data_IF_793763269275
#
_entry.id   IF_793763269275
#
_cell.length_a   1.000
_cell.length_b   1.000
_cell.length_c   1.000
_cell.angle_alpha   90.00
_cell.angle_beta   90.00
_cell.angle_gamma   90.00
#
_symmetry.space_group_name_H-M   'P 1'
#
loop_
_entity.id
_entity.type
_entity.pdbx_description
1 polymer ?
#
# COMPACT_ATOMS: atom_id res chain seq x y z
N UNK A 1 -7.14 20.56 -15.12
CA UNK A 1 -8.37 20.97 -14.15
C UNK A 1 -6.65 20.02 -13.25
N UNK A 2 -6.72 20.87 -12.55
CA UNK A 2 -5.52 19.95 -11.31
C UNK A 2 -7.08 19.61 -10.04
N UNK A 3 -6.84 18.55 -9.82
CA UNK A 3 -7.64 17.67 -8.84
C UNK A 3 -6.88 18.37 -7.48
N UNK A 4 -7.78 18.59 -6.55
CA UNK A 4 -6.86 19.31 -5.32
C UNK A 4 -6.54 18.08 -4.72
N UNK A 5 -5.26 18.03 -4.25
CA UNK A 5 -4.57 16.61 -3.26
C UNK A 5 -5.05 17.11 -2.12
N UNK A 6 -6.42 16.70 -1.57
CA UNK A 6 -6.92 16.40 -0.27
C UNK A 6 -6.86 15.10 0.00
N UNK A 7 -5.95 14.73 0.95
CA UNK A 7 -5.65 13.23 1.56
C UNK A 7 -6.58 13.21 1.84
N UNK A 8 -7.29 11.90 2.17
CA UNK A 8 -8.67 11.51 2.50
C UNK A 8 -8.10 10.21 3.91
N UNK A 9 -8.04 10.99 5.13
CA UNK A 9 -7.80 9.83 5.85
C UNK A 9 -9.14 9.82 6.24
N UNK A 10 -8.93 8.05 6.79
CA UNK A 10 -10.25 7.50 7.59
C UNK A 10 -10.08 6.25 8.28
N UNK A 11 -10.74 6.13 9.54
CA UNK A 11 -10.62 5.57 10.34
C UNK A 11 -10.90 4.42 10.52
N UNK A 12 -10.42 3.27 10.58
CA UNK A 12 -10.98 1.58 10.34
C UNK A 12 -10.64 1.17 11.69
N UNK A 13 -11.40 0.44 12.47
CA UNK A 13 -11.50 -0.12 13.50
C UNK A 13 -11.08 -1.85 12.60
N UNK A 14 -10.33 -2.62 13.53
CA UNK A 14 -9.78 -3.72 12.88
C UNK A 14 -10.28 -4.89 14.26
N UNK A 15 -10.55 -6.01 14.17
CA UNK A 15 -10.60 -6.76 15.30
C UNK A 15 -10.36 -8.37 14.95
N UNK A 16 -9.89 -9.41 15.54
CA UNK A 16 -10.12 -10.49 15.47
C UNK A 16 -11.50 -11.14 15.93
N UNK A 17 -11.51 -12.76 15.56
CA UNK A 17 -12.80 -13.19 16.67
C UNK A 17 -12.61 -13.38 18.27
N UNK A 18 -11.55 -13.15 18.60
CA UNK A 18 -10.77 -13.10 20.43
C UNK A 18 -11.19 -11.95 20.62
N UNK A 19 -11.55 -10.79 20.24
CA UNK A 19 -11.94 -9.63 20.92
C UNK A 19 -10.70 -9.10 21.38
N UNK A 20 -9.85 -8.80 20.77
CA UNK A 20 -8.69 -7.91 20.69
C UNK A 20 -9.25 -7.50 18.94
N UNK A 21 -9.01 -5.56 19.45
CA UNK A 21 -8.84 -4.78 18.01
C UNK A 21 -8.05 -3.77 18.62
N UNK A 22 -7.95 -3.17 17.35
CA UNK A 22 -7.28 -2.02 17.06
C UNK A 22 -8.27 -0.60 15.82
N UNK A 23 -7.93 0.51 16.46
CA UNK A 23 -7.98 1.63 15.24
C UNK A 23 -6.44 2.12 14.99
N UNK A 24 -7.41 1.69 13.37
CA UNK A 24 -5.68 2.56 12.73
C UNK A 24 -6.77 3.57 11.69
N UNK A 25 -5.50 4.22 11.60
CA UNK A 25 -5.54 5.63 10.24
C UNK A 25 -5.06 4.87 9.11
N UNK A 26 -6.38 5.35 8.38
CA UNK A 26 -5.83 4.89 6.48
C UNK A 26 -5.96 6.18 5.95
N UNK A 27 -4.90 6.79 5.75
CA UNK A 27 -4.63 8.33 4.40
C UNK A 27 -4.28 7.69 2.95
N UNK A 28 -5.39 7.79 2.31
CA UNK A 28 -5.44 7.80 0.88
C UNK A 28 -4.54 8.75 0.36
N UNK A 29 -3.69 8.39 -0.30
CA UNK A 29 -2.49 9.53 -1.10
C UNK A 29 -2.95 9.34 -2.16
N UNK A 30 -2.78 10.57 -3.40
CA UNK A 30 -2.64 10.73 -4.49
C UNK A 30 -1.79 9.83 -5.23
N UNK A 31 -2.82 9.05 -6.06
CA UNK A 31 -1.55 7.77 -6.83
C UNK A 31 -0.80 8.06 -7.71
N UNK A 32 0.45 7.93 -7.88
CA UNK A 32 1.98 8.13 -7.91
C UNK A 32 1.50 8.17 -9.78
N UNK A 33 1.47 9.49 -10.05
CA UNK A 33 0.56 9.61 -11.67
C UNK A 33 2.44 9.05 -12.08
N UNK A 34 2.08 8.85 -12.99
CA UNK A 34 3.20 8.29 -14.46
C UNK A 34 3.44 9.82 -14.53
N UNK A 35 4.92 10.19 -14.68
CA UNK A 35 5.76 11.17 -14.85
C UNK A 35 5.30 12.62 -14.10
N UNK A 36 5.32 12.33 -12.90
CA UNK A 36 5.34 13.35 -12.08
C UNK A 36 6.73 13.97 -12.58
N UNK A 37 6.80 15.33 -13.36
CA UNK A 37 7.39 16.14 -13.92
C UNK A 37 8.61 16.30 -11.97
N UNK A 38 9.72 16.69 -11.93
CA UNK A 38 10.90 17.23 -10.91
C UNK A 38 10.00 18.48 -10.30
N UNK A 39 9.35 19.09 -10.68
CA UNK A 39 8.47 20.43 -10.32
C UNK A 39 7.07 20.27 -9.70
N UNK A 40 6.69 18.99 -9.86
CA UNK A 40 5.39 18.84 -9.31
C UNK A 40 5.95 18.20 -7.90
N UNK A 41 6.96 17.55 -7.64
CA UNK A 41 7.52 17.16 -5.87
C UNK A 41 7.51 18.24 -5.22
N UNK A 42 7.09 19.59 -4.76
CA UNK A 42 7.56 20.75 -4.08
C UNK A 42 5.91 20.59 -3.75
N UNK A 43 4.32 20.87 -5.15
CA UNK A 43 3.33 20.60 -4.61
C UNK A 43 2.77 19.59 -4.27
N UNK A 44 3.61 18.21 -4.20
CA UNK A 44 3.09 16.99 -3.84
C UNK A 44 3.64 16.97 -2.23
N UNK A 45 4.26 17.87 -1.86
CA UNK A 45 5.13 17.75 -0.73
C UNK A 45 4.68 17.49 0.69
N UNK A 46 3.34 18.09 0.97
CA UNK A 46 2.12 18.00 2.08
C UNK A 46 1.99 16.39 2.01
N UNK A 47 1.47 16.13 0.82
CA UNK A 47 0.83 14.72 0.61
C UNK A 47 1.44 13.94 0.56
N UNK A 48 3.37 13.78 0.50
CA UNK A 48 4.13 13.22 0.29
C UNK A 48 4.61 12.60 1.99
N UNK A 49 4.29 14.16 2.50
CA UNK A 49 5.05 14.38 4.01
C UNK A 49 3.62 12.89 4.88
N UNK A 50 3.00 13.16 4.49
CA UNK A 50 2.12 12.04 5.16
C UNK A 50 2.47 10.49 5.25
N UNK A 51 3.34 9.72 4.20
CA UNK A 51 3.93 8.54 3.70
C UNK A 51 5.30 8.53 4.48
N UNK A 52 6.24 9.55 4.82
CA UNK A 52 7.17 9.43 5.61
C UNK A 52 7.03 9.80 6.90
N UNK A 53 5.43 10.17 7.27
CA UNK A 53 5.14 9.78 9.09
C UNK A 53 4.58 8.26 9.49
N UNK A 54 3.75 7.93 7.91
CA UNK A 54 3.11 6.51 8.17
C UNK A 54 4.33 5.38 9.20
N UNK A 55 3.62 4.69 9.50
CA UNK A 55 3.97 3.81 10.62
C UNK A 55 4.17 2.10 9.60
N UNK A 56 3.40 2.13 8.01
CA UNK A 56 2.77 1.42 7.49
C UNK A 56 2.93 1.93 6.05
N UNK A 57 3.61 1.56 4.70
CA UNK A 57 3.14 2.04 3.57
C UNK A 57 2.29 0.95 2.86
N UNK A 58 1.29 0.58 2.84
CA UNK A 58 0.52 0.08 1.89
C UNK A 58 0.64 0.07 0.00
N UNK A 59 1.27 -0.58 -0.33
CA UNK A 59 1.86 -0.27 -1.79
C UNK A 59 0.93 -1.33 -2.77
N UNK A 60 -0.39 -0.63 -3.50
CA UNK A 60 -0.96 -1.27 -3.95
C UNK A 60 -1.21 -1.26 -5.41
N UNK A 61 -1.15 -2.06 -5.78
CA UNK A 61 -0.39 -3.04 -7.44
C UNK A 61 -1.32 -3.18 -7.93
N UNK A 62 -1.71 -2.93 -9.27
CA UNK A 62 -2.41 -3.53 -10.27
C UNK A 62 -1.89 -4.82 -10.85
N UNK A 63 -1.98 -6.21 -10.29
CA UNK A 63 -1.07 -7.70 -10.25
C UNK A 63 -1.45 -7.70 -12.50
N UNK A 64 -2.88 -7.40 -12.67
CA UNK A 64 -3.42 -8.19 -13.55
C UNK A 64 -2.41 -7.17 -14.98
N UNK A 65 -2.02 -6.11 -14.59
CA UNK A 65 -0.82 -4.97 -15.50
C UNK A 65 0.30 -5.57 -16.24
N UNK A 66 0.78 -5.62 -17.02
CA UNK A 66 1.96 -6.12 -17.48
C UNK A 66 3.40 -5.95 -17.05
N UNK A 67 2.66 -4.22 -16.88
CA UNK A 67 4.02 -3.37 -16.19
C UNK A 67 4.49 -3.05 -15.00
N UNK A 68 3.73 -3.89 -14.24
CA UNK A 68 3.51 -3.87 -12.37
C UNK A 68 4.93 -3.96 -12.59
N UNK A 69 6.16 -4.49 -12.80
CA UNK A 69 6.95 -4.53 -12.44
C UNK A 69 8.07 -3.14 -12.47
N UNK A 70 7.91 -2.68 -13.63
CA UNK A 70 8.39 -1.30 -13.95
C UNK A 70 7.80 -0.05 -12.95
N UNK A 71 6.22 -0.43 -12.53
CA UNK A 71 5.59 1.09 -11.85
C UNK A 71 5.95 0.74 -10.22
N UNK A 72 6.31 -0.51 -9.60
CA UNK A 72 6.97 -0.65 -8.44
C UNK A 72 8.30 -0.04 -8.35
N UNK A 73 9.27 -0.69 -9.35
CA UNK A 73 10.17 0.34 -9.37
C UNK A 73 10.72 1.80 -9.04
N UNK A 74 9.59 2.38 -9.86
CA UNK A 74 8.91 3.57 -9.91
C UNK A 74 8.24 4.63 -8.52
N UNK A 75 7.85 4.12 -8.36
CA UNK A 75 7.40 3.98 -6.60
C UNK A 75 8.57 3.93 -5.61
N UNK A 76 9.24 2.98 -6.17
CA UNK A 76 10.12 3.31 -4.78
C UNK A 76 11.39 4.06 -5.01
N UNK A 77 11.51 4.57 -6.41
CA UNK A 77 12.07 5.77 -6.36
C UNK A 77 11.95 7.11 -5.87
N UNK A 78 10.68 7.04 -6.13
CA UNK A 78 9.99 8.17 -5.65
C UNK A 78 10.10 8.43 -3.85
N UNK A 79 9.62 6.81 -2.90
CA UNK A 79 9.70 7.09 -1.66
C UNK A 79 11.52 7.36 -1.71
N UNK A 80 12.56 6.92 -2.34
CA UNK A 80 13.80 7.24 -1.87
C UNK A 80 13.96 8.78 -2.25
N UNK A 81 13.59 9.81 -3.19
CA UNK A 81 13.28 10.62 -3.48
C UNK A 81 12.80 11.51 -2.17
N UNK A 82 11.61 10.88 -1.15
CA UNK A 82 11.17 12.17 -0.24
C UNK A 82 11.57 11.48 0.95
N UNK A 83 12.46 10.65 0.93
CA UNK A 83 12.99 9.86 2.13
C UNK A 83 11.80 8.91 2.75
N UNK A 84 11.01 8.32 2.79
CA UNK A 84 10.37 7.09 2.87
C UNK A 84 10.62 5.54 2.82
N UNK A 85 12.14 5.73 2.33
CA UNK A 85 12.61 4.09 2.31
C UNK A 85 12.83 3.33 3.48
N UNK A 86 12.96 3.66 4.89
CA UNK A 86 13.13 3.18 5.96
C UNK A 86 11.51 2.88 6.65
N UNK A 87 10.08 3.65 6.40
CA UNK A 87 9.05 2.98 6.48
C UNK A 87 8.93 1.71 5.90
N UNK A 88 8.33 0.77 6.87
CA UNK A 88 7.88 -0.53 6.51
C UNK A 88 6.85 -0.56 5.45
N UNK A 89 7.17 -1.66 4.27
CA UNK A 89 6.10 -1.59 3.22
C UNK A 89 5.18 -3.17 3.34
N UNK A 90 4.17 -2.81 2.98
CA UNK A 90 3.33 -3.81 2.26
C UNK A 90 2.94 -3.73 1.21
N UNK A 91 3.03 -4.68 0.28
CA UNK A 91 2.79 -4.99 -1.08
C UNK A 91 1.15 -5.57 -0.92
N UNK A 92 0.29 -4.97 -1.55
CA UNK A 92 -0.93 -5.72 -1.95
C UNK A 92 -1.10 -5.35 -3.53
N UNK A 93 -1.16 -6.84 -3.98
CA UNK A 93 -1.59 -7.21 -5.13
C UNK A 93 -3.49 -7.18 -5.49
N UNK A 94 -3.11 -6.38 -6.06
CA UNK A 94 -4.92 -5.88 -6.48
C UNK A 94 -5.58 -6.55 -7.66
N UNK A 95 -6.25 -6.56 -8.04
CA UNK A 95 -7.11 -7.40 -9.04
C UNK A 95 -6.96 -8.63 -9.26
N UNK A 96 -6.32 -9.71 -8.55
CA UNK A 96 -6.02 -11.00 -8.81
C UNK A 96 -6.99 -11.89 -9.71
N UNK A 97 -8.63 -11.57 -9.70
CA UNK A 97 -9.56 -11.89 -10.62
C UNK A 97 -9.52 -11.64 -11.90
N UNK A 98 -8.61 -10.50 -12.45
CA UNK A 98 -8.40 -10.41 -13.68
C UNK A 98 -7.26 -11.40 -14.35
N UNK A 99 -6.16 -12.22 -13.11
CA UNK A 99 -5.49 -12.66 -14.11
C UNK A 99 -6.17 -13.66 -14.68
N UNK A 100 -5.26 -14.28 -15.84
CA UNK A 100 -5.97 -16.05 -16.22
C UNK A 100 -5.41 -17.37 -15.22
N UNK A 101 -6.06 -18.27 -15.05
CA UNK A 101 -5.84 -19.56 -14.36
C UNK A 101 -4.14 -19.93 -14.48
N UNK A 102 -3.52 -19.56 -15.30
CA UNK A 102 -2.67 -20.13 -15.28
C UNK A 102 -1.13 -18.93 -14.30
N UNK A 103 -1.67 -17.80 -14.26
CA UNK A 103 -0.88 -17.00 -13.47
C UNK A 103 -1.65 -16.45 -12.16
N UNK A 104 -2.31 -17.47 -11.59
CA UNK A 104 -3.31 -17.47 -10.66
C UNK A 104 -1.99 -17.49 -9.20
N UNK A 105 -1.86 -16.64 -8.40
CA UNK A 105 -0.73 -16.71 -7.48
C UNK A 105 -1.22 -18.43 -6.54
N UNK A 106 -0.33 -18.95 -6.66
CA UNK A 106 -0.72 -20.22 -5.62
C UNK A 106 -0.41 -20.16 -4.25
N UNK A 107 -0.24 -18.99 -3.39
CA UNK A 107 -0.51 -18.43 -2.21
C UNK A 107 -0.92 -17.32 -1.97
N UNK A 108 -2.08 -16.82 -1.17
CA UNK A 108 -2.46 -15.80 -1.16
C UNK A 108 -1.32 -14.51 -0.60
N UNK A 109 -0.59 -15.00 0.42
CA UNK A 109 -0.05 -14.39 0.87
C UNK A 109 1.77 -14.80 0.99
N UNK A 110 2.42 -14.52 0.59
CA UNK A 110 4.37 -14.38 0.41
C UNK A 110 5.28 -13.33 0.61
N UNK A 111 6.03 -13.29 0.18
CA UNK A 111 7.61 -12.86 0.46
C UNK A 111 7.97 -12.21 -1.45
N UNK A 112 7.78 -10.70 -1.55
CA UNK A 112 8.39 -10.10 -2.80
C UNK A 112 9.60 -9.61 -2.46
N UNK A 113 10.77 -10.28 -3.67
CA UNK A 113 12.29 -9.99 -3.44
C UNK A 113 12.21 -9.03 -4.01
N UNK A 114 12.35 -7.52 -3.74
CA UNK A 114 12.87 -6.41 -4.28
C UNK A 114 13.99 -5.25 -3.92
N UNK A 115 15.02 -5.31 -4.41
CA UNK A 115 16.34 -4.94 -4.57
C UNK A 115 16.93 -6.08 -3.32
N UNK A 116 16.79 -7.07 -3.41
CA UNK A 116 17.61 -7.65 -2.31
C UNK A 116 17.08 -7.63 -1.11
N UNK A 117 15.44 -7.19 -0.72
CA UNK A 117 15.02 -6.89 0.03
C UNK A 117 13.18 -7.62 -0.25
N UNK A 118 13.54 -8.42 1.39
CA UNK A 118 12.10 -9.39 1.10
C UNK A 118 10.66 -8.40 2.02
N UNK A 119 9.91 -8.20 0.91
CA UNK A 119 8.71 -7.21 1.47
C UNK A 119 7.36 -8.54 1.20
N UNK A 120 6.85 -8.48 2.48
CA UNK A 120 5.58 -8.75 2.58
C UNK A 120 4.67 -8.32 1.22
N UNK A 121 4.16 -9.56 1.04
CA UNK A 121 2.84 -9.60 -0.22
C UNK A 121 1.77 -10.27 -0.04
N UNK A 122 0.79 -9.86 -0.15
CA UNK A 122 -0.79 -10.06 -0.15
C UNK A 122 -1.12 -9.81 -1.83
N UNK A 123 -1.83 -10.75 -2.25
CA UNK A 123 -3.13 -11.19 -3.38
C UNK A 123 -4.24 -10.69 -3.11
N UNK A 124 -5.48 -9.73 -3.75
CA UNK A 124 -6.34 -9.48 -2.80
C UNK A 124 -7.55 -9.04 -4.49
N UNK A 125 -8.83 -9.41 -3.93
CA UNK A 125 -9.63 -8.69 -5.21
C UNK A 125 -10.33 -7.35 -4.81
N UNK A 126 -10.58 -6.92 -4.91
CA UNK A 126 -10.92 -4.95 -4.53
C UNK A 126 -12.42 -5.12 -4.52
N UNK A 127 -12.52 -5.47 -6.20
CA UNK A 127 -13.79 -6.23 -6.97
C UNK A 127 -14.86 -7.01 -6.74
N UNK A 128 -13.99 -8.56 -5.79
CA UNK A 128 -15.12 -9.84 -5.58
C UNK A 128 -14.99 -10.13 -4.24
N UNK A 129 -14.15 -9.16 -3.57
CA UNK A 129 -13.76 -9.36 -2.08
C UNK A 129 -12.61 -10.57 -1.85
N UNK A 130 -12.15 -11.11 -2.83
CA UNK A 130 -11.35 -12.16 -2.41
C UNK A 130 -10.17 -11.45 -2.02
N UNK A 131 -9.79 -12.63 -0.33
CA UNK A 131 -9.02 -12.35 0.10
C UNK A 131 -8.56 -10.86 0.69
N UNK A 132 -9.70 -9.93 1.01
CA UNK A 132 -9.52 -9.40 1.59
C UNK A 132 -9.47 -9.26 3.46
N UNK A 133 -10.18 -10.44 3.85
CA UNK A 133 -10.06 -10.79 5.13
C UNK A 133 -8.63 -11.09 5.70
N UNK A 134 -7.69 -11.97 4.38
CA UNK A 134 -6.22 -11.83 5.17
C UNK A 134 -5.56 -10.61 5.07
N UNK A 135 -5.86 -9.55 4.70
CA UNK A 135 -5.13 -8.25 4.29
C UNK A 135 -5.70 -7.53 6.03
N UNK A 136 -6.82 -7.66 6.14
CA UNK A 136 -7.11 -7.41 7.55
C UNK A 136 -6.47 -7.74 8.44
N UNK A 137 -6.40 -8.85 8.68
CA UNK A 137 -5.70 -9.92 9.55
C UNK A 137 -4.30 -9.24 9.61
N UNK A 138 -3.84 -9.28 8.33
CA UNK A 138 -2.08 -8.80 8.30
C UNK A 138 -1.95 -7.44 9.11
N UNK A 139 -2.75 -6.06 8.57
CA UNK A 139 -3.08 -5.11 9.16
C UNK A 139 -2.92 -4.91 10.68
N UNK A 140 -3.77 -5.59 10.98
CA UNK A 140 -4.11 -5.88 12.65
C UNK A 140 -2.74 -6.84 13.10
N UNK A 141 -2.26 -7.89 12.95
CA UNK A 141 -1.33 -7.88 13.33
C UNK A 141 0.02 -7.23 13.67
N UNK A 142 -0.10 -6.10 12.56
CA UNK A 142 1.28 -5.38 12.27
C UNK A 142 0.89 -4.23 13.43
N UNK A 143 -0.32 -3.91 13.61
CA UNK A 143 -1.32 -2.54 14.12
C UNK A 143 -0.86 -3.09 15.88
N UNK A 144 -1.21 -4.19 16.50
CA UNK A 144 -0.59 -5.03 17.92
C UNK A 144 0.58 -4.91 17.97
N UNK A 145 1.74 -5.21 16.70
CA UNK A 145 2.74 -5.34 17.19
C UNK A 145 3.45 -3.49 17.61
N UNK A 146 2.85 -2.77 16.94
CA UNK A 146 2.96 -1.64 17.24
C UNK A 146 2.65 -1.22 18.25
N UNK A 147 3.13 -1.10 19.50
CA UNK A 147 2.52 -1.25 20.79
C UNK A 147 2.31 -0.35 21.98
N UNK A 148 2.61 1.43 21.23
CA UNK A 148 2.54 2.62 21.26
C UNK A 148 0.98 3.52 21.56
N UNK A 149 0.93 3.16 20.13
CA UNK A 149 0.09 4.42 19.23
C UNK A 149 -0.85 4.18 18.13
N UNK A 150 -1.91 4.43 18.22
CA UNK A 150 -2.74 3.79 16.97
C UNK A 150 -1.65 3.93 15.40
N UNK A 151 -1.96 2.84 14.61
CA UNK A 151 -1.17 2.54 13.00
C UNK A 151 -1.66 3.48 12.18
N UNK A 152 -0.74 4.68 12.05
CA UNK A 152 -1.10 5.46 10.96
C UNK A 152 -0.61 4.76 9.67
N UNK A 153 -1.41 4.43 8.41
CA UNK A 153 -1.31 3.20 7.07
C UNK A 153 -1.21 4.46 5.81
N UNK A 154 -0.26 4.41 5.35
CA UNK A 154 -0.24 5.41 4.09
C UNK A 154 -0.56 4.63 3.01
N UNK A 155 -1.58 4.78 2.11
CA UNK A 155 -1.99 4.42 0.59
C UNK A 155 -1.41 4.91 -0.19
N UNK A 156 -0.34 4.27 -0.74
CA UNK A 156 0.14 4.62 -2.15
C UNK A 156 -0.68 3.71 -3.19
N UNK A 157 -1.27 4.29 -3.91
CA UNK A 157 -1.81 3.92 -5.25
C UNK A 157 -0.95 3.71 -6.54
N UNK A 158 -0.78 2.85 -7.18
CA UNK A 158 -0.43 2.76 -8.83
C UNK A 158 -1.99 2.64 -9.60
N UNK A 159 -2.33 3.61 -9.35
CA UNK A 159 -3.07 3.79 -10.46
C UNK A 159 -3.27 4.09 -11.75
N UNK A 160 -3.25 3.08 -12.78
CA UNK A 160 -3.25 3.23 -14.24
C UNK A 160 -4.38 4.15 -14.46
#
# INVERSE_FOLDING_TARGET
MFATLDTTTRQLYLSDEGANGCQISLSDTVGFIRDLPHGLVDAFAATLQEATNADLLLHVVDCSHPDYPEQIVQVQSVLEDIGATDVPQLLVFNKVDALPNDQQPRMLQDVFVMDGLAVPRVFVSAQTGGNLDSLRQRLLQTALQATERPLSLSISTLNT
#
